data_IF_291977062484
#
_entry.id   IF_291977062484
#
_cell.length_a   1.000
_cell.length_b   1.000
_cell.length_c   1.000
_cell.angle_alpha   90.00
_cell.angle_beta   90.00
_cell.angle_gamma   90.00
#
_symmetry.space_group_name_H-M   'P 1'
#
loop_
_entity.id
_entity.type
_entity.pdbx_description
1 polymer ?
#
# COMPACT_ATOMS: atom_id res chain seq x y z
N UNK A 1 20.85 7.17 9.12
CA UNK A 1 20.69 7.66 7.62
C UNK A 1 19.11 8.34 7.79
N UNK A 2 18.97 9.17 6.50
CA UNK A 2 17.89 10.31 6.29
C UNK A 2 16.34 9.12 5.85
N UNK A 3 15.44 9.91 6.12
CA UNK A 3 14.34 9.50 5.31
C UNK A 3 14.06 9.54 3.98
N UNK A 4 14.14 8.77 3.10
CA UNK A 4 14.22 8.73 1.64
C UNK A 4 12.38 9.93 1.36
N UNK A 5 12.42 10.66 0.32
CA UNK A 5 11.30 10.86 -0.03
C UNK A 5 10.04 10.19 -0.27
N UNK A 6 8.68 10.60 0.16
CA UNK A 6 7.53 9.56 -0.10
C UNK A 6 7.74 9.14 -1.84
N UNK A 7 7.18 8.88 -2.46
CA UNK A 7 6.58 8.50 -3.69
C UNK A 7 5.79 8.32 -3.80
N UNK A 8 4.82 8.95 -5.04
CA UNK A 8 3.41 8.52 -5.44
C UNK A 8 3.40 8.54 -6.77
N UNK A 9 1.88 7.61 -7.13
CA UNK A 9 2.08 8.16 -8.48
C UNK A 9 0.39 7.40 -8.72
N UNK A 10 -0.38 8.43 -10.09
CA UNK A 10 -1.29 8.50 -10.12
C UNK A 10 -2.17 7.94 -11.47
N UNK A 11 -2.81 7.58 -11.49
CA UNK A 11 -3.63 7.09 -12.78
C UNK A 11 -5.36 7.38 -12.74
N UNK A 12 -5.64 7.29 -14.45
CA UNK A 12 -7.57 7.55 -13.92
C UNK A 12 -7.95 6.19 -14.41
N UNK A 13 -8.83 6.06 -13.45
CA UNK A 13 -9.59 4.76 -13.97
C UNK A 13 -10.86 5.25 -13.98
N UNK A 14 -11.64 4.37 -15.26
CA UNK A 14 -13.05 4.96 -15.42
C UNK A 14 -14.20 3.98 -14.78
N UNK A 15 -14.13 4.12 -13.33
CA UNK A 15 -14.99 4.22 -12.20
C UNK A 15 -15.25 5.43 -11.13
N UNK A 16 -16.25 5.37 -10.44
CA UNK A 16 -16.61 6.12 -9.57
C UNK A 16 -15.52 6.28 -8.20
N UNK A 17 -15.25 7.20 -7.66
CA UNK A 17 -14.51 7.13 -6.06
C UNK A 17 -14.93 6.14 -5.14
N UNK A 18 -16.41 6.24 -5.09
CA UNK A 18 -16.81 5.16 -4.11
C UNK A 18 -16.79 3.54 -4.55
N UNK A 19 -16.49 3.70 -5.92
CA UNK A 19 -16.33 2.25 -6.40
C UNK A 19 -14.64 1.21 -6.36
N UNK A 20 -14.12 2.51 -6.47
CA UNK A 20 -12.27 2.19 -6.07
C UNK A 20 -12.51 2.08 -4.72
N UNK A 21 -12.54 2.78 -4.30
CA UNK A 21 -12.61 2.94 -2.89
C UNK A 21 -12.97 1.26 -1.79
N UNK A 22 -14.07 1.27 -2.30
CA UNK A 22 -14.85 -0.43 -1.43
C UNK A 22 -13.97 -1.42 -2.12
N UNK A 23 -12.95 -1.54 -3.31
CA UNK A 23 -12.18 -2.34 -3.89
C UNK A 23 -11.20 -2.37 -3.09
N UNK A 24 -9.98 -0.96 -3.35
CA UNK A 24 -8.99 -0.84 -2.46
C UNK A 24 -9.43 -0.91 -1.02
N UNK A 25 -10.10 -0.52 -0.44
CA UNK A 25 -10.35 -1.11 0.88
C UNK A 25 -10.79 -2.55 1.35
N UNK A 26 -11.11 -3.00 0.32
CA UNK A 26 -11.05 -4.58 0.53
C UNK A 26 -9.90 -4.92 0.48
N UNK A 27 -9.59 -5.44 1.81
CA UNK A 27 -7.87 -6.02 1.63
C UNK A 27 -7.84 -7.28 1.29
N UNK A 28 -8.77 -7.84 1.54
CA UNK A 28 -8.85 -9.37 0.92
C UNK A 28 -8.40 -9.45 -0.49
N UNK A 29 -9.05 -8.16 -1.23
CA UNK A 29 -8.75 -8.35 -2.52
C UNK A 29 -7.16 -8.04 -3.47
N UNK A 30 -6.72 -7.49 -2.27
CA UNK A 30 -5.14 -6.94 -2.27
C UNK A 30 -4.17 -8.00 -3.10
N UNK A 31 -4.35 -9.00 -3.24
CA UNK A 31 -3.52 -10.17 -4.19
C UNK A 31 -4.02 -9.61 -5.76
N UNK A 32 -5.21 -9.44 -6.25
CA UNK A 32 -5.97 -9.23 -7.60
C UNK A 32 -4.82 -7.64 -8.26
N UNK A 33 -3.82 -7.00 -7.20
CA UNK A 33 -3.26 -6.08 -8.16
C UNK A 33 -2.11 -5.39 -7.32
N UNK A 34 -1.66 -6.38 -5.90
CA UNK A 34 0.00 -5.82 -5.67
C UNK A 34 1.07 -7.51 -6.26
N UNK A 35 1.94 -6.43 -6.73
CA UNK A 35 3.09 -7.37 -6.99
C UNK A 35 3.66 -8.40 -5.70
N UNK A 36 3.47 -7.52 -4.35
CA UNK A 36 4.16 -8.77 -3.70
C UNK A 36 3.53 -9.82 -2.91
N UNK A 37 2.24 -8.85 -2.35
CA UNK A 37 0.91 -9.16 -1.40
C UNK A 37 0.46 -10.24 -2.39
N UNK A 38 0.11 -11.48 -1.66
CA UNK A 38 -0.55 -12.40 -2.59
C UNK A 38 -2.10 -12.84 -1.47
N UNK A 39 -2.01 -12.68 -0.36
CA UNK A 39 -3.14 -12.35 0.16
C UNK A 39 -2.87 -12.03 1.61
N UNK A 40 -4.47 -11.18 1.72
CA UNK A 40 -4.54 -10.90 2.84
C UNK A 40 -5.96 -10.55 3.72
N UNK A 41 -5.92 -10.84 5.17
CA UNK A 41 -6.82 -10.71 5.71
C UNK A 41 -6.72 -10.16 7.23
N UNK A 42 -8.73 -10.16 8.03
CA UNK A 42 -8.66 -8.85 8.64
C UNK A 42 -8.13 -10.05 10.32
N UNK A 43 -7.63 -9.15 11.06
CA UNK A 43 -7.18 -9.32 12.63
C UNK A 43 -8.38 -9.16 13.47
N UNK A 44 -8.33 -7.48 13.45
CA UNK A 44 -9.64 -7.51 14.27
C UNK A 44 -10.32 -5.97 14.14
N UNK A 45 -11.30 -6.26 13.87
CA UNK A 45 -12.79 -5.35 12.86
C UNK A 45 -12.83 -6.07 11.97
N UNK A 46 -14.25 -5.60 11.22
CA UNK A 46 -14.59 -6.35 10.49
C UNK A 46 -14.83 -5.18 8.95
N UNK A 47 -13.46 -5.32 8.48
CA UNK A 47 -13.69 -4.05 7.45
C UNK A 47 -12.76 -2.95 7.57
N UNK A 48 -13.30 -1.96 6.72
CA UNK A 48 -11.92 -0.66 6.50
C UNK A 48 -12.50 0.24 7.31
N UNK A 49 -12.03 0.19 8.97
CA UNK A 49 -12.24 0.97 9.53
C UNK A 49 -11.02 1.54 10.53
N UNK A 50 -11.15 3.03 10.50
CA UNK A 50 -9.95 2.91 11.54
C UNK A 50 -9.44 2.43 12.92
N UNK A 51 -8.30 2.08 12.92
CA UNK A 51 -8.25 1.22 13.99
C UNK A 51 -7.88 -0.07 13.70
N UNK A 52 -8.64 -0.79 12.55
CA UNK A 52 -8.54 -1.80 12.61
C UNK A 52 -7.44 -2.33 12.21
N UNK A 53 -7.07 -4.23 11.98
CA UNK A 53 -5.81 -4.39 12.00
C UNK A 53 -5.96 -5.75 10.71
N UNK A 54 -4.87 -5.59 9.81
CA UNK A 54 -5.15 -6.69 8.86
C UNK A 54 -3.75 -7.26 8.73
N UNK A 55 -3.16 -8.75 8.08
CA UNK A 55 -2.19 -9.22 8.21
C UNK A 55 -2.02 -9.63 6.62
N UNK A 56 -0.95 -9.30 5.94
CA UNK A 56 -0.50 -9.79 4.36
C UNK A 56 0.53 -10.88 4.56
N UNK A 57 -0.04 -11.59 3.28
CA UNK A 57 1.47 -12.75 2.83
C UNK A 57 2.07 -12.25 1.54
N UNK A 58 3.64 -12.12 1.84
CA UNK A 58 4.46 -11.23 0.77
C UNK A 58 5.29 -12.49 0.26
N UNK A 59 5.14 -12.04 -1.06
CA UNK A 59 5.84 -13.27 -1.83
C UNK A 59 7.11 -12.70 -2.82
N UNK A 60 8.08 -13.02 -2.61
CA UNK A 60 9.06 -12.76 -3.93
C UNK A 60 9.86 -13.99 -4.17
N UNK A 61 10.36 -14.63 -5.25
CA UNK A 61 11.15 -15.62 -5.79
C UNK A 61 12.14 -15.84 -4.35
N UNK A 62 12.49 -15.46 -3.83
CA UNK A 62 13.63 -15.93 -3.10
C UNK A 62 12.95 -15.48 -1.57
N UNK A 63 11.84 -15.61 -1.04
CA UNK A 63 11.42 -15.11 0.20
C UNK A 63 10.14 -14.71 0.30
N UNK A 64 9.44 -15.20 1.51
CA UNK A 64 8.08 -15.48 1.57
C UNK A 64 7.82 -14.54 3.30
N UNK A 65 6.76 -13.20 3.51
CA UNK A 65 7.18 -12.95 4.85
C UNK A 65 6.07 -12.38 5.40
N UNK A 66 5.38 -12.19 6.33
CA UNK A 66 3.95 -11.52 6.98
C UNK A 66 4.04 -10.37 7.08
N UNK A 67 2.96 -9.54 6.93
CA UNK A 67 2.87 -8.19 7.36
C UNK A 67 1.84 -7.80 8.30
N UNK A 68 1.59 -6.84 9.66
CA UNK A 68 0.44 -6.57 9.71
C UNK A 68 0.73 -5.21 10.04
N UNK A 69 -0.57 -4.50 9.68
CA UNK A 69 -0.95 -3.11 9.27
C UNK A 69 -1.83 -2.71 9.65
N UNK A 70 -2.34 -1.64 10.10
CA UNK A 70 -3.15 -0.78 10.69
C UNK A 70 -4.05 0.18 10.00
N UNK A 71 -5.09 0.21 9.74
CA UNK A 71 -5.87 1.38 9.13
C UNK A 71 -6.10 2.14 9.65
N UNK A 72 -5.58 3.73 9.37
CA UNK A 72 -4.87 5.06 10.25
C UNK A 72 -6.19 6.29 9.68
N UNK A 73 -6.88 5.86 8.34
CA UNK A 73 -7.50 7.17 7.44
C UNK A 73 -8.77 6.09 6.35
N UNK A 74 -9.90 6.19 6.44
CA UNK A 74 -10.74 5.10 5.88
C UNK A 74 -11.74 6.41 5.56
N UNK A 75 -12.06 6.61 4.16
CA UNK A 75 -12.98 7.69 4.02
C UNK A 75 -13.61 7.48 2.89
N UNK A 76 -14.83 7.00 2.98
CA UNK A 76 -15.29 6.42 1.54
C UNK A 76 -15.28 7.10 0.21
N UNK A 77 -14.66 6.97 -0.87
CA UNK A 77 -14.71 8.02 -1.91
C UNK A 77 -13.38 8.75 -1.80
N UNK A 78 -12.95 8.98 -0.72
CA UNK A 78 -11.64 10.00 -0.25
C UNK A 78 -10.59 9.30 -0.45
N UNK A 79 -10.64 8.71 0.83
CA UNK A 79 -8.47 7.67 0.66
C UNK A 79 -9.23 6.48 1.47
N UNK A 80 -8.11 5.85 1.74
CA UNK A 80 -7.42 4.54 2.65
C UNK A 80 -6.08 4.60 2.34
N UNK A 81 -5.75 4.44 3.74
CA UNK A 81 -4.66 4.58 4.57
C UNK A 81 -4.13 4.04 5.42
N UNK A 82 -3.00 2.89 5.47
CA UNK A 82 -2.82 1.93 6.43
C UNK A 82 -1.42 1.92 6.93
N UNK A 83 -0.95 1.92 7.58
CA UNK A 83 0.50 1.77 8.07
C UNK A 83 1.06 0.28 8.65
N UNK A 84 2.22 0.18 8.41
CA UNK A 84 2.91 -1.57 8.78
C UNK A 84 3.66 -1.81 9.44
N UNK A 85 3.09 -2.62 10.15
CA UNK A 85 4.05 -2.76 11.86
C UNK A 85 4.04 -1.51 13.24
N UNK A 86 4.61 -1.33 13.48
CA UNK A 86 4.59 -0.40 14.37
C UNK A 86 5.07 0.94 14.21
N UNK A 87 4.54 1.57 13.03
CA UNK A 87 4.79 2.94 12.05
C UNK A 87 6.46 2.97 11.23
N UNK A 88 6.32 1.43 10.74
CA UNK A 88 7.79 1.41 9.66
C UNK A 88 7.35 2.06 8.26
N UNK A 89 6.52 1.82 7.76
CA UNK A 89 5.99 2.55 6.48
C UNK A 89 4.23 2.91 6.46
N UNK A 90 4.24 3.65 5.78
CA UNK A 90 2.90 4.30 5.32
C UNK A 90 2.57 4.01 4.14
N UNK A 91 1.17 3.18 3.48
CA UNK A 91 0.81 3.47 2.39
C UNK A 91 -0.54 4.42 2.39
N UNK A 92 -0.80 4.53 1.32
CA UNK A 92 -1.65 5.95 1.28
C UNK A 92 -2.74 5.59 -0.37
N UNK A 93 -4.18 5.38 -0.32
CA UNK A 93 -4.85 5.67 -1.83
C UNK A 93 -5.51 7.07 -1.37
N UNK A 94 -5.79 7.86 -2.62
CA UNK A 94 -6.87 9.18 -2.60
C UNK A 94 -7.07 8.72 -3.43
N UNK A 95 -8.67 9.09 -3.83
CA UNK A 95 -9.52 8.80 -4.98
C UNK A 95 -10.11 10.70 -4.99
N UNK A 96 -9.79 11.00 -6.17
CA UNK A 96 -10.47 12.40 -7.05
C UNK A 96 -11.24 12.35 -8.48
N UNK A 97 -12.20 12.94 -8.03
CA UNK A 97 -13.23 12.62 -9.43
C UNK A 97 -12.50 13.90 -10.06
N UNK A 98 -12.22 13.16 -11.53
CA UNK A 98 -12.00 13.60 -12.84
C UNK A 98 -12.96 13.47 -14.25
N UNK A 99 -12.56 13.93 -15.29
CA UNK A 99 -13.30 13.82 -16.31
C UNK A 99 -13.30 13.00 -16.55
N UNK A 100 -14.32 11.65 -16.56
CA UNK A 100 -13.64 10.27 -17.47
C UNK A 100 -13.67 9.37 -16.39
N UNK A 101 -14.02 9.70 -14.92
CA UNK A 101 -13.39 8.88 -13.73
C UNK A 101 -12.85 8.83 -12.94
N UNK A 102 -12.04 8.67 -12.09
CA UNK A 102 -11.55 8.95 -10.53
C UNK A 102 -10.06 8.81 -11.16
N UNK A 103 -9.22 9.85 -10.47
CA UNK A 103 -8.09 9.74 -10.63
C UNK A 103 -7.83 9.14 -9.43
N UNK A 104 -6.75 8.16 -9.43
CA UNK A 104 -6.12 6.97 -8.00
C UNK A 104 -4.77 7.44 -8.20
N UNK A 105 -4.55 8.07 -6.42
CA UNK A 105 -2.94 8.25 -6.51
C UNK A 105 -2.77 7.40 -5.12
N UNK A 106 -1.40 6.66 -5.78
CA UNK A 106 -0.82 5.22 -4.57
C UNK A 106 0.19 6.22 -4.11
N UNK A 107 0.50 6.14 -2.83
CA UNK A 107 1.83 6.59 -2.01
C UNK A 107 2.47 5.68 -1.19
N UNK A 108 3.49 5.97 -0.95
CA UNK A 108 4.20 5.04 0.22
C UNK A 108 5.56 6.35 0.73
N UNK A 109 5.48 5.65 1.96
CA UNK A 109 6.37 6.99 2.61
C UNK A 109 7.04 5.64 4.08
N UNK A 110 8.14 6.11 4.12
CA UNK A 110 9.30 4.98 5.52
C UNK A 110 9.10 6.30 6.51
N UNK A 111 8.74 5.75 7.58
CA UNK A 111 8.47 6.40 9.04
C UNK A 111 9.87 6.29 9.86
N UNK A 112 10.10 7.57 10.22
CA UNK A 112 11.30 7.22 11.71
C UNK A 112 11.63 6.03 12.38
N UNK A 113 10.69 5.19 12.48
CA UNK A 113 11.22 3.76 13.37
C UNK A 113 11.34 2.43 12.36
N UNK A 114 11.23 2.82 11.56
CA UNK A 114 11.69 2.24 10.04
C UNK A 114 13.55 1.91 9.77
N UNK A 115 13.77 3.50 10.16
CA UNK A 115 15.54 3.55 10.05
C UNK A 115 15.91 3.12 11.15
N UNK A 116 15.15 3.23 12.34
CA UNK A 116 15.93 2.80 13.05
C UNK A 116 15.90 1.33 13.69
N UNK A 117 14.69 0.50 13.11
CA UNK A 117 14.83 -0.70 12.72
C UNK A 117 15.84 -1.81 11.51
N UNK A 118 16.01 -1.04 10.70
CA UNK A 118 16.80 -1.24 9.96
C UNK A 118 18.50 -1.33 10.30
N UNK A 119 18.91 0.24 10.99
CA UNK A 119 20.00 0.09 11.55
C UNK A 119 20.44 -1.06 12.19
N UNK A 120 19.44 -1.55 13.66
CA UNK A 120 19.60 -2.06 14.66
C UNK A 120 19.86 -3.44 14.19
N UNK A 121 18.91 -3.32 12.91
CA UNK A 121 18.93 -5.16 12.76
C UNK A 121 20.28 -5.48 11.36
N UNK A 122 20.51 -3.91 10.80
CA UNK A 122 21.70 -4.66 9.63
C UNK A 122 22.82 -4.24 9.33
N UNK A 123 22.68 -2.83 10.89
CA UNK A 123 24.24 -1.91 10.76
C UNK A 123 24.31 -1.31 9.23
N UNK A 124 25.63 -1.95 8.90
CA UNK A 124 26.28 -1.27 7.48
C UNK A 124 25.74 -1.53 6.42
N UNK A 125 24.49 -2.49 6.21
CA UNK A 125 23.60 -2.90 5.36
C UNK A 125 22.43 -2.29 5.30
N UNK A 126 22.05 -1.39 6.13
CA UNK A 126 20.86 -1.10 6.38
C UNK A 126 20.35 -0.06 5.47
N UNK A 127 22.04 1.03 4.52
CA UNK A 127 21.55 1.85 3.84
C UNK A 127 21.21 0.71 2.50
N UNK A 128 21.62 0.14 1.82
CA UNK A 128 21.58 -0.92 0.92
C UNK A 128 20.10 -1.41 0.81
N UNK A 129 19.43 -2.24 2.28
CA UNK A 129 18.44 -2.56 2.09
C UNK A 129 16.99 -1.53 1.86
N UNK A 130 17.59 -0.12 2.32
CA UNK A 130 16.57 1.20 2.53
C UNK A 130 16.56 1.29 0.91
N UNK A 131 17.56 1.32 0.18
CA UNK A 131 18.02 1.39 -1.05
C UNK A 131 16.78 0.68 -1.63
N UNK A 132 16.81 -0.85 -1.57
CA UNK A 132 16.21 -2.28 -2.11
C UNK A 132 14.42 -1.63 -2.16
N UNK A 133 14.26 -1.23 -0.70
CA UNK A 133 13.00 -0.78 -0.94
C UNK A 133 12.25 0.24 -1.25
N UNK A 134 12.49 1.14 -1.76
CA UNK A 134 12.53 2.54 -1.93
C UNK A 134 12.72 2.19 -3.82
N UNK A 135 13.29 1.15 -4.27
CA UNK A 135 12.84 0.69 -5.56
C UNK A 135 11.70 0.09 -6.09
N UNK A 136 11.81 -1.41 -4.96
CA UNK A 136 10.33 -1.94 -4.95
C UNK A 136 9.43 -0.83 -5.22
N UNK A 137 8.92 0.14 -4.31
CA UNK A 137 7.98 1.23 -4.00
C UNK A 137 7.82 1.64 -5.45
N UNK A 138 9.00 2.06 -6.08
CA UNK A 138 8.87 3.19 -7.07
C UNK A 138 8.67 2.35 -8.32
N UNK A 139 9.23 0.62 -8.82
CA UNK A 139 8.57 -0.03 -9.74
C UNK A 139 7.09 -0.71 -9.38
N UNK A 140 6.62 -1.05 -8.05
CA UNK A 140 5.57 -1.62 -7.89
C UNK A 140 4.24 -1.07 -7.52
N UNK A 141 4.14 0.47 -7.25
CA UNK A 141 3.09 1.51 -7.10
C UNK A 141 2.44 1.49 -8.71
N UNK A 142 3.55 1.83 -10.06
CA UNK A 142 2.80 1.75 -11.56
C UNK A 142 2.28 0.68 -11.48
N UNK A 143 3.03 -0.56 -11.32
CA UNK A 143 2.36 -2.12 -11.37
C UNK A 143 0.55 -2.37 -11.12
N UNK A 144 1.02 -1.76 -9.30
CA UNK A 144 -0.19 -1.86 -8.74
C UNK A 144 -1.82 -1.16 -9.69
N UNK A 145 -1.32 -0.03 -9.76
CA UNK A 145 -2.13 0.81 -10.71
C UNK A 145 -2.29 0.62 -11.65
N UNK A 146 -1.98 0.17 -12.75
CA UNK A 146 -1.80 -0.58 -14.09
C UNK A 146 -2.59 -1.75 -13.55
N UNK A 147 -2.36 -2.72 -12.74
CA UNK A 147 -3.41 -3.89 -12.64
C UNK A 147 -4.69 -3.83 -11.81
N UNK A 148 -4.73 -2.45 -10.71
CA UNK A 148 -6.12 -1.99 -10.85
C UNK A 148 -6.75 -1.82 -11.49
N UNK A 149 -6.29 -0.52 -12.08
CA UNK A 149 -7.38 -0.74 -13.55
C UNK A 149 -7.78 -1.48 -13.96
N UNK A 150 -7.34 -2.73 -14.87
CA UNK A 150 -7.15 -3.91 -15.48
C UNK A 150 -8.09 -4.01 -14.61
N UNK A 151 -8.44 -4.43 -13.62
CA UNK A 151 -9.56 -5.13 -13.04
C UNK A 151 -10.70 -4.41 -12.65
N UNK A 152 -10.66 -2.90 -12.51
CA UNK A 152 -11.71 -2.30 -11.91
C UNK A 152 -12.53 -2.15 -13.49
N UNK A 153 -12.04 -1.73 -14.78
CA UNK A 153 -12.31 -1.84 -16.22
C UNK A 153 -12.86 -2.78 -16.44
N UNK A 154 -12.74 -4.00 -15.93
CA UNK A 154 -13.46 -5.33 -16.55
C UNK A 154 -14.26 -5.73 -16.34
N UNK A 155 -14.47 -5.48 -15.02
CA UNK A 155 -15.49 -6.10 -13.77
C UNK A 155 -17.29 -5.13 -14.53
#
# INVERSE_FOLDING_TARGET
MDIPPSISESIVIERSPEDLYDMVSDVTRMGEWSPECKACWWNEGDGPKVGAWFSGRNEVPERTWETKSQIVAASRGEEFVFVVGGNYVRWGYSFTPVTGGTQVTESWQVLPDMIKLLEERMGSGAEAQLANRVEAARTGIPATLAALKQVAESA
#
